data_IF_893964641416
#
_entry.id   IF_893964641416
#
_cell.length_a   1.000
_cell.length_b   1.000
_cell.length_c   1.000
_cell.angle_alpha   90.00
_cell.angle_beta   90.00
_cell.angle_gamma   90.00
#
_symmetry.space_group_name_H-M   'P 1'
#
loop_
_entity.id
_entity.type
_entity.pdbx_description
1 polymer ?
#
# COMPACT_ATOMS: atom_id res chain seq x y z
N UNK A 1 -17.36 -2.99 19.30
CA UNK A 1 -18.19 -2.79 18.17
C UNK A 1 -18.66 -3.74 17.06
N UNK A 2 -19.57 -4.35 16.32
CA UNK A 2 -19.51 -4.81 15.44
C UNK A 2 -19.23 -4.34 14.63
N UNK A 3 -18.09 -4.94 13.43
CA UNK A 3 -17.74 -4.45 11.93
C UNK A 3 -18.28 -5.45 10.96
N UNK A 4 -18.47 -4.88 9.77
CA UNK A 4 -19.61 -5.90 8.31
C UNK A 4 -18.77 -5.77 7.22
N UNK A 5 -18.71 -6.11 6.22
CA UNK A 5 -17.69 -6.47 5.19
C UNK A 5 -18.68 -7.01 4.61
N UNK A 6 -19.05 -5.46 3.67
CA UNK A 6 -19.19 -5.67 2.03
C UNK A 6 -18.90 -5.80 0.71
N UNK A 7 -18.84 -6.62 -0.18
CA UNK A 7 -18.56 -7.09 -1.55
C UNK A 7 -18.65 -5.97 -2.24
N UNK A 8 -18.58 -5.22 -3.26
CA UNK A 8 -18.69 -3.75 -3.70
C UNK A 8 -17.85 -4.10 -5.26
N UNK A 9 -18.48 -3.70 -6.16
CA UNK A 9 -17.25 -3.38 -7.20
C UNK A 9 -17.79 -2.07 -8.26
N UNK A 10 -16.73 -1.15 -7.79
CA UNK A 10 -16.43 0.24 -8.36
C UNK A 10 -15.69 0.46 -9.84
N UNK A 11 -16.67 0.63 -10.55
CA UNK A 11 -16.16 0.46 -12.19
C UNK A 11 -16.01 -1.37 -12.17
N UNK A 12 -14.65 -1.60 -12.80
CA UNK A 12 -14.14 -2.99 -12.63
C UNK A 12 -13.27 -2.99 -11.23
N UNK A 13 -13.47 -2.07 -9.77
CA UNK A 13 -12.91 -2.73 -9.18
C UNK A 13 -13.34 -3.29 -7.94
N UNK A 14 -12.95 -4.80 -8.21
CA UNK A 14 -13.79 -5.43 -6.47
C UNK A 14 -12.91 -4.98 -5.49
N UNK A 15 -13.73 -4.63 -4.38
CA UNK A 15 -13.38 -4.27 -3.35
C UNK A 15 -14.36 -5.13 -1.83
N UNK A 16 -13.76 -4.97 -0.73
CA UNK A 16 -14.07 -5.36 0.86
C UNK A 16 -14.66 -3.93 1.21
N UNK A 17 -15.55 -3.71 1.36
CA UNK A 17 -15.67 -2.00 1.94
C UNK A 17 -15.99 -2.71 3.40
N UNK A 18 -14.99 -2.49 4.77
CA UNK A 18 -15.08 -2.78 5.77
C UNK A 18 -15.22 -1.66 6.43
N UNK A 19 -16.80 -1.40 7.60
CA UNK A 19 -16.95 -0.15 8.28
C UNK A 19 -17.75 -0.76 9.72
N UNK A 20 -17.93 0.08 10.62
CA UNK A 20 -18.84 -0.41 11.58
C UNK A 20 -20.16 -0.42 11.23
N UNK A 21 -21.09 -1.72 11.61
CA UNK A 21 -22.34 -1.90 11.08
C UNK A 21 -23.47 -0.93 11.31
N UNK A 22 -23.23 -0.14 12.45
CA UNK A 22 -23.99 1.20 12.84
C UNK A 22 -23.88 2.91 12.22
N UNK A 23 -22.73 2.58 11.11
CA UNK A 23 -22.06 3.91 10.24
C UNK A 23 -21.58 3.54 9.20
N UNK A 24 -22.42 2.52 8.91
CA UNK A 24 -22.36 1.94 7.39
C UNK A 24 -22.52 3.18 5.85
N UNK A 25 -23.70 4.24 6.39
CA UNK A 25 -23.71 5.47 5.94
C UNK A 25 -23.42 6.62 6.66
N UNK A 26 -22.62 6.79 7.34
CA UNK A 26 -22.15 7.62 7.36
C UNK A 26 -20.94 8.13 7.11
N UNK A 27 -21.10 9.38 6.86
CA UNK A 27 -19.65 10.07 6.72
C UNK A 27 -18.16 9.29 7.55
N UNK A 28 -17.65 8.95 7.11
CA UNK A 28 -15.92 8.82 7.94
C UNK A 28 -14.75 9.00 7.32
N UNK A 29 -13.76 9.57 7.97
CA UNK A 29 -12.62 8.90 7.44
C UNK A 29 -12.37 7.57 6.65
N UNK A 30 -11.51 7.96 5.55
CA UNK A 30 -11.23 6.71 4.49
C UNK A 30 -9.75 6.41 4.78
N UNK A 31 -9.65 5.03 4.42
CA UNK A 31 -8.45 4.25 4.42
C UNK A 31 -8.55 3.32 3.50
N UNK A 32 -7.69 3.99 2.30
CA UNK A 32 -7.29 2.47 1.26
C UNK A 32 -6.30 1.62 1.54
N UNK A 33 -6.09 0.10 1.80
CA UNK A 33 -5.38 -0.76 1.96
C UNK A 33 -4.84 -1.88 1.31
N UNK A 34 -4.29 -1.77 0.61
CA UNK A 34 -3.64 -3.17 -0.61
C UNK A 34 -3.14 -4.10 0.05
N UNK A 35 -3.32 -5.40 -0.48
CA UNK A 35 -2.90 -6.55 -0.08
C UNK A 35 -1.49 -6.40 -0.77
N UNK A 36 -0.80 -7.73 -0.78
CA UNK A 36 0.29 -8.23 -1.50
C UNK A 36 0.41 -9.08 -2.53
N UNK A 37 1.37 -9.24 -3.69
CA UNK A 37 1.64 -9.41 -4.92
C UNK A 37 1.49 -11.09 -4.73
N UNK A 38 0.79 -11.73 -5.49
CA UNK A 38 -0.07 -13.16 -6.03
C UNK A 38 -0.87 -13.44 -4.97
N UNK A 39 -1.70 -12.39 -4.20
CA UNK A 39 -2.26 -12.36 -2.78
C UNK A 39 -4.04 -11.79 -3.39
N UNK A 40 -4.81 -11.48 -2.53
CA UNK A 40 -5.89 -10.88 -2.73
C UNK A 40 -6.27 -9.81 -1.73
N UNK A 41 -7.79 -9.16 -1.74
CA UNK A 41 -7.62 -8.28 -0.40
C UNK A 41 -8.57 -8.93 0.06
N UNK A 42 -8.45 -9.83 0.85
CA UNK A 42 -9.06 -10.94 1.66
C UNK A 42 -7.56 -11.22 2.38
N UNK A 43 -6.34 -11.11 2.31
CA UNK A 43 -5.62 -11.37 3.06
C UNK A 43 -5.24 -9.81 3.87
N UNK A 44 -5.79 -8.78 3.86
CA UNK A 44 -5.81 -7.85 4.66
C UNK A 44 -6.68 -7.32 4.87
N UNK A 45 -7.73 -8.70 5.22
CA UNK A 45 -9.24 -8.28 5.91
C UNK A 45 -8.81 -8.44 7.53
N UNK A 46 -8.02 -8.72 8.03
CA UNK A 46 -7.86 -8.85 9.43
C UNK A 46 -7.99 -7.24 9.76
N UNK A 47 -6.53 -7.08 9.01
CA UNK A 47 -6.24 -5.16 9.29
C UNK A 47 -7.24 -3.78 8.95
N UNK A 48 -7.88 -4.42 7.87
CA UNK A 48 -9.09 -3.80 7.46
C UNK A 48 -9.95 -4.14 8.85
N UNK A 49 -10.67 -4.92 9.29
CA UNK A 49 -11.27 -5.11 10.60
C UNK A 49 -10.86 -4.14 11.31
N UNK A 50 -9.55 -4.26 12.00
CA UNK A 50 -8.98 -3.90 13.16
C UNK A 50 -9.19 -2.11 12.86
N UNK A 51 -8.89 -2.05 11.53
CA UNK A 51 -9.23 -0.38 11.23
C UNK A 51 -10.82 0.12 11.23
N UNK A 52 -11.20 -0.57 11.16
CA UNK A 52 -12.89 -0.10 10.86
C UNK A 52 -13.51 -0.03 12.24
N UNK A 53 -12.36 -0.70 13.27
CA UNK A 53 -12.93 -0.89 14.83
C UNK A 53 -13.05 0.67 15.53
N UNK A 54 -12.05 1.09 14.49
CA UNK A 54 -11.34 2.98 15.08
C UNK A 54 -12.07 3.71 14.33
N UNK A 55 -13.55 3.36 13.92
CA UNK A 55 -14.24 4.07 13.16
C UNK A 55 -13.91 5.39 11.50
N UNK A 56 -12.94 4.40 11.46
CA UNK A 56 -12.83 4.02 9.67
C UNK A 56 -13.78 3.55 8.81
N UNK A 57 -14.23 4.17 7.64
CA UNK A 57 -14.46 3.18 6.53
C UNK A 57 -13.11 2.81 5.92
N UNK A 58 -13.27 1.32 5.55
CA UNK A 58 -11.62 1.21 5.17
C UNK A 58 -12.10 0.06 3.94
N UNK A 59 -11.05 0.70 2.39
CA UNK A 59 -11.60 -0.21 1.52
C UNK A 59 -10.47 -0.95 1.44
N UNK A 60 -10.60 -2.24 0.89
CA UNK A 60 -9.55 -3.19 0.78
C UNK A 60 -9.86 -3.36 -1.02
N UNK A 61 -9.29 -2.72 -1.81
CA UNK A 61 -9.11 -3.44 -3.34
C UNK A 61 -8.77 -4.32 -3.83
N UNK A 62 -8.86 -5.72 -4.69
CA UNK A 62 -7.93 -6.48 -5.79
C UNK A 62 -7.18 -5.56 -6.76
N UNK A 63 -6.20 -5.56 -6.51
CA UNK A 63 -5.22 -5.08 -7.55
C UNK A 63 -5.25 -5.66 -8.71
N UNK A 64 -5.17 -4.95 -10.08
CA UNK A 64 -5.44 -5.51 -11.33
C UNK A 64 -4.40 -6.90 -10.99
N UNK A 65 -4.93 -8.32 -12.26
CA UNK A 65 -4.13 -9.49 -12.08
C UNK A 65 -4.22 -9.95 -10.64
N UNK A 66 -4.65 -9.82 -9.82
CA UNK A 66 -5.11 -10.56 -8.70
C UNK A 66 -6.49 -10.64 -8.46
N UNK A 67 -7.01 -11.50 -7.40
CA UNK A 67 -8.26 -11.62 -6.61
C UNK A 67 -9.12 -11.85 -7.87
N UNK A 68 -10.52 -11.51 -7.48
CA UNK A 68 -11.22 -11.00 -8.69
C UNK A 68 -10.59 -11.11 -9.97
N UNK A 69 -9.70 -9.96 -10.17
CA UNK A 69 -9.09 -9.77 -11.77
C UNK A 69 -8.03 -10.64 -11.78
N UNK A 70 -7.74 -11.58 -11.41
CA UNK A 70 -6.78 -12.52 -11.59
C UNK A 70 -6.96 -13.01 -13.40
N UNK A 71 -6.07 -12.05 -14.26
CA UNK A 71 -5.75 -12.27 -15.47
C UNK A 71 -4.38 -13.02 -15.86
N UNK A 72 -3.83 -13.32 -17.03
CA UNK A 72 -2.90 -13.80 -17.30
C UNK A 72 -2.28 -12.64 -18.16
N UNK A 73 -1.24 -11.44 -17.90
CA UNK A 73 -0.96 -10.45 -19.16
C UNK A 73 0.18 -10.75 -19.48
N UNK A 74 1.16 -11.30 -19.12
CA UNK A 74 2.65 -11.52 -19.46
C UNK A 74 3.25 -13.20 -18.91
N UNK A 75 3.75 -13.84 -19.68
CA UNK A 75 4.54 -14.86 -19.23
C UNK A 75 5.80 -14.16 -18.21
N UNK A 76 6.16 -12.87 -17.99
CA UNK A 76 7.38 -11.94 -17.62
C UNK A 76 6.63 -11.32 -16.09
N UNK A 77 7.21 -12.11 -14.97
CA UNK A 77 5.98 -12.27 -13.36
C UNK A 77 6.22 -10.62 -13.20
N UNK A 78 7.90 -10.06 -13.25
CA UNK A 78 8.00 -8.44 -12.89
C UNK A 78 7.61 -7.37 -13.41
N UNK A 79 6.92 -7.77 -15.01
CA UNK A 79 6.24 -6.59 -15.59
C UNK A 79 4.42 -6.59 -15.02
N UNK A 80 3.61 -8.06 -15.15
CA UNK A 80 2.88 -8.05 -14.37
C UNK A 80 2.63 -7.36 -13.16
N UNK A 81 3.94 -7.54 -12.02
CA UNK A 81 4.00 -7.27 -11.06
C UNK A 81 3.49 -5.43 -10.67
N UNK A 82 4.52 -5.13 -11.68
CA UNK A 82 4.63 -3.28 -11.87
C UNK A 82 3.60 -2.96 -12.46
N UNK A 83 2.41 -3.52 -13.52
CA UNK A 83 1.13 -3.19 -14.25
C UNK A 83 0.38 -3.14 -13.15
N UNK A 84 0.27 -3.89 -11.83
CA UNK A 84 -0.44 -4.09 -11.05
C UNK A 84 -0.45 -2.67 -9.80
N UNK A 85 0.67 -2.58 -9.74
CA UNK A 85 1.06 -1.35 -8.86
C UNK A 85 0.92 0.15 -9.93
N UNK A 86 1.43 -0.26 -11.23
CA UNK A 86 0.63 0.49 -11.96
C UNK A 86 -0.92 1.34 -11.84
N UNK A 87 -1.26 0.38 -12.24
CA UNK A 87 -3.59 0.56 -12.27
C UNK A 87 -3.76 0.64 -10.91
N UNK A 88 -2.93 0.08 -9.56
CA UNK A 88 -3.34 0.75 -8.17
C UNK A 88 -3.34 2.31 -8.51
N UNK A 89 -2.15 3.24 -8.45
CA UNK A 89 -2.10 4.64 -8.76
C UNK A 89 -3.09 4.84 -9.34
N UNK A 90 -3.61 4.66 -10.70
CA UNK A 90 -4.47 5.44 -11.31
C UNK A 90 -5.45 5.46 -10.34
N UNK A 91 -6.03 3.83 -9.87
CA UNK A 91 -7.57 3.53 -9.63
C UNK A 91 -7.54 4.43 -7.71
N UNK A 92 -6.77 4.51 -7.39
CA UNK A 92 -6.73 5.64 -5.96
C UNK A 92 -7.47 6.70 -6.06
N UNK A 93 -7.24 7.28 -6.81
CA UNK A 93 -8.05 8.91 -7.14
C UNK A 93 -9.60 8.61 -7.45
N UNK A 94 -9.91 7.54 -8.60
CA UNK A 94 -11.35 7.01 -9.32
C UNK A 94 -11.88 6.48 -7.55
N UNK A 95 -10.92 5.76 -6.70
CA UNK A 95 -11.98 5.10 -5.27
C UNK A 95 -12.25 5.90 -4.36
N UNK A 96 -11.57 7.45 -4.02
CA UNK A 96 -11.75 7.96 -3.43
C UNK A 96 -12.81 9.11 -3.99
N UNK A 97 -12.72 9.66 -4.78
CA UNK A 97 -14.02 10.18 -5.94
C UNK A 97 -15.45 9.63 -5.78
N UNK A 98 -15.81 8.37 -6.12
CA UNK A 98 -16.29 7.45 -5.85
C UNK A 98 -17.11 7.56 -4.00
N UNK A 99 -16.80 7.42 -3.29
CA UNK A 99 -16.96 7.10 -2.42
C UNK A 99 -16.84 8.51 -1.51
N UNK A 100 -16.22 9.75 -2.01
CA UNK A 100 -16.77 11.02 -1.53
C UNK A 100 -18.10 11.25 -2.22
N UNK A 101 -18.60 11.06 -3.54
CA UNK A 101 -19.70 11.54 -4.21
C UNK A 101 -20.56 10.94 -3.37
N UNK A 102 -20.99 9.64 -3.10
CA UNK A 102 -21.70 8.57 -2.32
C UNK A 102 -22.18 9.33 -0.87
N UNK A 103 -21.17 10.66 0.00
CA UNK A 103 -21.27 11.23 0.99
C UNK A 103 -21.11 10.30 1.90
N UNK A 104 -20.00 9.59 1.65
CA UNK A 104 -19.63 8.26 2.65
C UNK A 104 -17.87 8.53 3.08
N UNK A 105 -17.45 9.81 2.85
CA UNK A 105 -16.18 9.81 3.08
C UNK A 105 -16.41 11.24 3.59
N UNK A 106 -15.31 12.04 5.43
CA UNK A 106 -15.30 13.08 5.68
C UNK A 106 -14.05 12.83 6.43
N UNK A 107 -13.40 14.37 6.30
CA UNK A 107 -12.29 14.47 6.67
C UNK A 107 -11.30 13.58 6.27
N UNK A 108 -9.70 13.25 7.01
CA UNK A 108 -8.68 12.84 6.73
C UNK A 108 -9.41 11.18 6.06
N UNK A 109 -7.68 11.35 5.18
CA UNK A 109 -7.46 10.16 4.17
C UNK A 109 -6.55 9.65 4.30
N UNK A 110 -6.27 8.06 4.83
CA UNK A 110 -5.36 7.60 4.98
C UNK A 110 -5.13 6.23 4.06
N UNK A 111 -3.54 6.46 3.67
CA UNK A 111 -3.40 4.73 2.66
C UNK A 111 -2.04 4.13 3.16
N UNK A 112 -2.27 2.84 2.87
CA UNK A 112 -1.43 1.63 3.64
C UNK A 112 -1.81 0.28 2.57
N UNK A 113 -0.69 -0.74 2.97
CA UNK A 113 -0.53 -1.81 2.39
C UNK A 113 0.78 -2.88 2.81
N UNK A 114 0.67 -3.48 2.16
CA UNK A 114 1.66 -5.03 2.88
C UNK A 114 2.33 -5.26 1.42
N UNK A 115 3.86 -4.88 1.57
CA UNK A 115 4.51 -5.61 0.40
C UNK A 115 4.31 -4.50 -1.26
N UNK A 116 3.68 -5.25 -2.39
CA UNK A 116 3.27 -5.03 -3.05
C UNK A 116 2.62 -3.63 -3.10
N UNK A 117 1.70 -3.73 -1.62
CA UNK A 117 0.79 -2.96 -0.96
C UNK A 117 1.37 -1.54 -0.79
N UNK A 118 2.66 -2.14 -0.15
CA UNK A 118 3.62 -1.20 0.83
C UNK A 118 4.38 -0.22 -0.38
N UNK A 119 4.42 -0.67 -1.27
CA UNK A 119 5.41 -0.11 -2.06
C UNK A 119 4.28 0.88 -2.85
N UNK A 120 2.85 0.25 -3.42
CA UNK A 120 2.41 1.59 -3.82
C UNK A 120 1.93 2.58 -3.07
N UNK A 121 1.47 2.41 -1.45
CA UNK A 121 1.61 3.21 -0.73
C UNK A 121 2.42 4.80 -0.79
N UNK A 122 3.92 4.36 -0.52
CA UNK A 122 5.32 5.03 -0.85
C UNK A 122 5.19 5.46 -2.27
N UNK A 123 4.63 5.13 -3.41
CA UNK A 123 4.48 5.52 -4.15
C UNK A 123 3.14 7.13 -4.67
N UNK A 124 2.03 6.35 -4.05
CA UNK A 124 0.93 7.09 -4.22
C UNK A 124 1.57 8.74 -3.18
N UNK A 125 2.04 8.68 -2.04
CA UNK A 125 2.64 9.32 -1.41
C UNK A 125 3.13 10.86 -2.52
N UNK A 126 3.94 10.26 -3.40
CA UNK A 126 4.52 10.93 -4.59
C UNK A 126 3.92 12.07 -5.19
N UNK A 127 2.36 11.83 -5.51
CA UNK A 127 1.27 12.31 -6.26
C UNK A 127 0.30 12.97 -5.69
N UNK A 128 0.06 12.19 -4.44
CA UNK A 128 -1.89 12.65 -4.00
C UNK A 128 -1.08 13.01 -2.62
N UNK A 129 -1.37 14.83 -2.98
CA UNK A 129 -1.53 15.60 -1.60
C UNK A 129 -2.43 15.43 -0.42
N UNK A 130 -3.72 14.87 -1.38
CA UNK A 130 -4.76 14.47 -0.45
C UNK A 130 -5.11 13.60 0.48
N UNK A 131 -3.76 12.51 0.75
CA UNK A 131 -3.38 11.51 1.51
C UNK A 131 -2.67 12.29 3.13
N UNK A 132 -3.59 11.99 3.69
CA UNK A 132 -3.15 12.82 5.32
C UNK A 132 -2.24 11.67 5.79
N UNK A 133 -2.34 10.78 5.76
CA UNK A 133 -1.76 9.63 6.74
C UNK A 133 -1.04 8.63 5.90
N UNK A 134 0.25 7.55 6.21
CA UNK A 134 0.41 6.91 5.24
C UNK A 134 1.15 5.61 6.25
N UNK A 135 0.80 3.84 5.66
CA UNK A 135 1.28 3.07 6.43
C UNK A 135 2.22 2.19 5.39
N UNK A 136 3.78 1.91 5.33
CA UNK A 136 3.87 1.34 4.66
C UNK A 136 4.92 0.05 5.11
N UNK A 137 4.10 -1.16 5.23
CA UNK A 137 4.30 -2.65 5.56
C UNK A 137 4.99 -3.38 4.84
N UNK A 138 6.43 -4.02 5.27
CA UNK A 138 7.07 -4.82 4.05
C UNK A 138 7.25 -4.34 2.63
N UNK A 139 7.28 -2.45 2.31
CA UNK A 139 7.42 -2.35 1.39
C UNK A 139 8.61 -1.49 1.15
N UNK A 140 8.91 -0.73 0.64
CA UNK A 140 9.91 0.11 -0.04
C UNK A 140 9.97 0.81 -0.75
N UNK A 141 9.91 2.52 -0.05
CA UNK A 141 9.83 3.82 -1.05
C UNK A 141 10.61 4.11 -1.93
N UNK A 142 11.55 3.13 -2.10
CA UNK A 142 12.64 3.40 -3.40
C UNK A 142 12.28 2.07 -4.35
N UNK A 143 11.44 2.43 -5.32
CA UNK A 143 10.75 1.33 -6.52
C UNK A 143 11.75 1.19 -7.47
N UNK A 144 12.79 2.28 -8.07
CA UNK A 144 13.92 1.86 -8.70
C UNK A 144 14.84 0.69 -8.28
N UNK A 145 15.43 1.08 -6.73
CA UNK A 145 16.31 0.16 -5.97
C UNK A 145 15.58 -1.22 -6.25
N UNK A 146 14.30 -1.48 -6.06
CA UNK A 146 13.77 -3.01 -6.29
C UNK A 146 13.54 -3.36 -7.73
N UNK A 147 13.62 -2.75 -8.42
CA UNK A 147 13.45 -2.99 -9.71
C UNK A 147 14.66 -3.51 -10.40
N UNK A 148 15.39 -2.80 -9.82
CA UNK A 148 17.27 -3.39 -9.98
C UNK A 148 17.55 -5.03 -9.32
N UNK A 149 16.55 -4.66 -8.22
CA UNK A 149 17.40 -5.84 -7.18
C UNK A 149 16.12 -7.29 -8.05
N UNK A 150 14.63 -6.67 -8.03
CA UNK A 150 14.30 -8.08 -8.95
C UNK A 150 15.05 -8.46 -10.79
N UNK A 151 15.57 -7.41 -11.43
CA UNK A 151 16.52 -7.31 -12.54
C UNK A 151 17.86 -8.25 -12.39
N UNK A 152 18.38 -8.29 -11.04
CA UNK A 152 19.49 -9.16 -10.58
C UNK A 152 19.43 -10.44 -10.28
N UNK A 153 18.15 -10.93 -9.62
CA UNK A 153 17.66 -11.90 -9.29
C UNK A 153 17.17 -12.73 -10.58
N UNK A 154 15.96 -12.24 -11.68
CA UNK A 154 15.94 -12.80 -12.57
C UNK A 154 17.17 -13.26 -13.04
N UNK A 155 18.05 -12.38 -13.43
CA UNK A 155 19.29 -12.82 -13.67
C UNK A 155 20.02 -14.21 -13.14
N UNK A 156 20.44 -13.86 -11.95
CA UNK A 156 20.52 -15.02 -10.94
C UNK A 156 19.90 -16.63 -11.25
N UNK A 157 18.76 -16.44 -11.28
CA UNK A 157 17.89 -17.64 -11.35
C UNK A 157 17.27 -17.98 -12.88
N UNK A 158 17.81 -17.20 -14.21
CA UNK A 158 17.79 -17.90 -15.65
C UNK A 158 16.52 -17.38 -15.96
N UNK A 159 15.93 -16.25 -15.55
CA UNK A 159 14.94 -16.10 -15.97
C UNK A 159 14.58 -14.56 -16.99
N UNK A 160 13.77 -15.10 -17.68
CA UNK A 160 13.84 -13.70 -19.44
C UNK A 160 13.32 -12.36 -18.63
N UNK A 161 13.94 -10.99 -19.04
CA UNK A 161 13.95 -10.15 -19.42
C UNK A 161 14.52 -9.09 -20.26
N UNK A 162 13.58 -8.58 -21.11
CA UNK A 162 13.82 -7.88 -22.18
C UNK A 162 15.09 -6.82 -21.53
N UNK A 163 15.43 -6.48 -22.89
CA UNK A 163 17.12 -6.03 -22.72
C UNK A 163 16.52 -4.53 -22.54
N UNK A 164 15.32 -3.87 -22.94
CA UNK A 164 14.83 -2.86 -22.54
C UNK A 164 14.10 -2.40 -20.97
N UNK A 165 14.10 -3.44 -20.45
CA UNK A 165 13.39 -3.54 -19.21
C UNK A 165 13.09 -2.57 -18.25
N UNK A 166 14.66 -1.72 -18.25
CA UNK A 166 14.38 -0.44 -17.76
C UNK A 166 14.11 0.86 -17.95
N UNK A 167 14.00 0.76 -19.68
CA UNK A 167 12.98 1.44 -20.23
C UNK A 167 11.60 1.44 -20.30
N UNK A 168 11.15 0.33 -20.03
CA UNK A 168 10.03 -0.49 -19.89
C UNK A 168 8.99 0.23 -18.91
N UNK A 169 10.11 0.56 -17.67
CA UNK A 169 10.01 0.72 -16.00
C UNK A 169 10.63 2.23 -15.64
N UNK A 170 10.64 3.06 -16.68
CA UNK A 170 11.38 4.03 -16.49
C UNK A 170 10.49 5.37 -15.78
N UNK A 171 8.69 4.99 -15.86
CA UNK A 171 7.99 5.70 -15.56
C UNK A 171 8.32 5.60 -13.60
N UNK A 172 8.61 4.55 -13.43
CA UNK A 172 9.13 4.54 -11.59
C UNK A 172 9.57 5.52 -11.09
N UNK A 173 10.35 6.39 -12.25
CA UNK A 173 11.54 7.53 -11.51
C UNK A 173 10.36 8.60 -10.72
N UNK A 174 9.21 8.81 -11.65
CA UNK A 174 8.36 10.27 -11.68
C UNK A 174 7.29 9.92 -10.03
N UNK A 175 7.79 8.33 -9.48
CA UNK A 175 6.93 7.75 -8.38
C UNK A 175 8.11 7.30 -7.33
N UNK A 176 9.45 7.80 -7.31
CA UNK A 176 10.21 7.14 -6.15
C UNK A 176 10.29 8.11 -5.50
N UNK A 177 9.96 7.91 -3.91
CA UNK A 177 9.66 8.69 -2.71
C UNK A 177 11.07 9.10 -2.45
N UNK A 178 12.22 7.90 -2.54
CA UNK A 178 13.44 8.02 -2.09
C UNK A 178 14.17 9.22 -2.72
N UNK A 179 13.86 9.44 -3.93
CA UNK A 179 14.05 10.40 -4.86
C UNK A 179 13.72 11.63 -4.63
N UNK A 180 12.44 11.95 -4.47
CA UNK A 180 11.79 12.77 -3.78
C UNK A 180 11.05 13.11 -2.36
N UNK A 181 12.02 12.95 -1.71
CA UNK A 181 11.49 12.93 0.52
C UNK A 181 10.91 14.05 0.66
N UNK A 182 11.03 14.99 -0.07
CA UNK A 182 10.15 16.40 0.06
C UNK A 182 8.58 16.05 0.15
N UNK A 183 7.99 15.31 -0.89
CA UNK A 183 7.07 14.89 -1.16
C UNK A 183 6.26 13.96 0.03
N UNK A 184 7.26 13.77 0.90
CA UNK A 184 6.54 13.59 2.18
C UNK A 184 5.35 14.57 3.04
N UNK A 185 5.62 15.63 3.05
CA UNK A 185 5.23 16.86 3.32
C UNK A 185 5.32 17.09 4.71
N UNK A 186 5.62 16.78 5.78
CA UNK A 186 5.11 15.99 6.88
C UNK A 186 4.37 15.86 7.50
N UNK A 187 3.63 14.73 6.85
CA UNK A 187 2.39 13.86 6.67
C UNK A 187 3.16 12.88 7.71
N UNK A 188 2.40 12.27 8.45
CA UNK A 188 2.50 11.07 9.52
C UNK A 188 2.69 9.79 8.23
N UNK A 189 4.16 9.31 8.52
CA UNK A 189 4.21 7.97 8.01
C UNK A 189 4.79 7.00 8.67
N UNK A 190 4.30 5.71 8.88
CA UNK A 190 4.85 4.67 9.14
C UNK A 190 4.85 3.54 8.53
N UNK A 191 6.38 2.86 9.16
CA UNK A 191 6.94 1.98 8.36
C UNK A 191 7.29 0.91 9.23
N UNK A 192 7.08 -0.19 8.53
CA UNK A 192 7.51 -1.10 9.98
C UNK A 192 8.16 -2.55 8.37
N UNK A 193 9.26 -2.90 8.52
CA UNK A 193 9.97 -4.14 8.40
C UNK A 193 10.60 -5.06 9.33
N UNK A 194 10.64 -5.83 8.89
CA UNK A 194 11.30 -7.45 9.49
C UNK A 194 12.90 -7.39 8.72
N UNK A 195 13.75 -7.05 10.05
CA UNK A 195 15.03 -7.47 9.69
C UNK A 195 15.51 -8.77 8.49
N UNK A 196 15.03 -9.74 8.48
CA UNK A 196 15.20 -10.91 7.91
C UNK A 196 14.50 -10.84 6.56
N UNK A 197 14.18 -9.81 6.30
CA UNK A 197 12.64 -9.67 4.89
C UNK A 197 13.73 -10.28 3.58
N UNK A 198 13.71 -11.68 3.28
CA UNK A 198 14.67 -11.88 2.08
C UNK A 198 13.60 -11.76 0.54
N UNK A 199 12.24 -11.12 1.23
CA UNK A 199 11.70 -10.66 -0.59
C UNK A 199 11.77 -9.03 -1.36
N UNK A 200 11.71 -8.01 0.00
CA UNK A 200 11.60 -7.07 -0.22
C UNK A 200 12.74 -6.37 1.04
N UNK A 201 13.96 -6.08 0.42
CA UNK A 201 15.05 -5.70 1.00
C UNK A 201 15.11 -4.89 1.96
N UNK A 202 14.76 -5.03 3.78
CA UNK A 202 14.86 -4.08 4.56
C UNK A 202 15.45 -2.37 4.47
N UNK A 203 17.37 -2.83 3.84
CA UNK A 203 17.64 -1.74 3.60
C UNK A 203 17.48 -0.68 3.06
N UNK A 204 16.25 -0.83 2.14
CA UNK A 204 15.52 0.16 1.17
C UNK A 204 14.86 1.47 1.92
N UNK A 205 14.11 0.80 3.20
CA UNK A 205 13.78 1.38 3.96
C UNK A 205 14.37 1.91 5.27
N UNK A 206 15.74 1.12 5.38
CA UNK A 206 16.48 1.75 6.79
C UNK A 206 17.08 2.81 6.04
N UNK A 207 17.87 2.96 4.60
CA UNK A 207 18.42 3.66 4.26
C UNK A 207 17.70 5.04 4.01
N UNK A 208 16.17 5.00 3.49
CA UNK A 208 15.53 6.22 3.48
C UNK A 208 15.75 6.95 4.92
N UNK A 209 14.52 5.99 5.69
CA UNK A 209 14.71 6.76 7.48
C UNK A 209 16.03 7.34 7.51
N UNK A 210 17.06 6.70 7.35
CA UNK A 210 18.36 7.02 7.92
C UNK A 210 18.67 8.57 7.03
N UNK A 211 18.33 8.87 5.44
CA UNK A 211 18.61 9.86 5.01
C UNK A 211 18.06 11.28 4.96
N UNK A 212 16.12 10.51 6.02
CA UNK A 212 15.75 11.39 5.75
C UNK A 212 14.90 11.50 7.51
N UNK A 213 15.83 12.05 8.27
CA UNK A 213 15.18 12.04 9.76
C UNK A 213 14.53 13.45 9.76
N UNK A 214 13.29 12.88 10.27
CA UNK A 214 11.97 13.83 10.12
C UNK A 214 11.25 13.26 11.60
N UNK A 215 10.12 13.80 12.19
CA UNK A 215 9.55 13.65 13.12
C UNK A 215 8.20 13.05 13.00
N UNK A 216 7.94 13.06 12.10
CA UNK A 216 6.46 12.31 11.25
C UNK A 216 6.95 11.70 10.63
N UNK A 217 8.26 10.47 10.68
CA UNK A 217 8.55 9.29 10.39
C UNK A 217 8.99 8.26 11.32
N UNK A 218 7.27 7.94 11.42
CA UNK A 218 7.77 6.13 12.21
C UNK A 218 8.39 5.18 11.83
N UNK A 219 9.07 4.67 12.23
CA UNK A 219 10.38 3.27 12.10
C UNK A 219 10.42 2.67 12.95
N UNK A 220 9.42 1.52 12.87
CA UNK A 220 9.43 -0.12 13.79
C UNK A 220 10.19 -1.12 12.75
N UNK A 221 11.09 -1.76 13.04
CA UNK A 221 11.80 -3.47 12.89
C UNK A 221 11.82 -3.90 14.24
N UNK A 222 11.81 -5.35 13.47
CA UNK A 222 11.18 -6.85 14.24
C UNK A 222 12.59 -7.78 13.48
N UNK A 223 13.10 -8.60 14.40
CA UNK A 223 13.56 -9.39 13.66
C UNK A 223 12.72 -10.49 13.04
N UNK A 224 12.00 -10.39 12.23
CA UNK A 224 11.45 -11.21 11.46
C UNK A 224 11.54 -11.36 9.47
N UNK A 225 10.65 -12.16 9.41
CA UNK A 225 11.09 -12.50 7.63
C UNK A 225 10.01 -11.97 6.73
N UNK A 226 9.86 -11.58 5.72
CA UNK A 226 8.64 -11.15 4.98
C UNK A 226 6.74 -11.65 5.86
N UNK A 227 6.96 -11.51 6.91
CA UNK A 227 5.87 -11.76 7.44
C UNK A 227 5.16 -10.70 8.25
N UNK A 228 3.61 -10.13 8.71
CA UNK A 228 3.16 -9.40 9.59
C UNK A 228 2.60 -10.45 10.70
N UNK A 229 3.43 -10.15 12.18
CA UNK A 229 2.29 -10.26 13.28
C UNK A 229 1.18 -9.92 13.55
N UNK A 230 -0.04 -10.40 14.59
CA UNK A 230 -1.18 -9.47 15.02
C UNK A 230 -0.64 -8.24 15.99
N UNK A 231 0.65 -8.43 16.30
CA UNK A 231 1.22 -7.11 17.50
C UNK A 231 1.30 -5.91 16.59
N UNK A 232 1.94 -6.03 14.56
CA UNK A 232 2.22 -5.64 13.95
C UNK A 232 1.58 -4.49 13.72
N UNK A 233 0.18 -5.67 13.76
CA UNK A 233 -1.48 -4.96 12.71
C UNK A 233 -2.15 -4.02 14.04
N UNK A 234 -1.56 -4.42 15.34
CA UNK A 234 -2.43 -3.57 16.55
C UNK A 234 -1.77 -2.07 16.34
N UNK A 235 -0.24 -2.30 15.91
CA UNK A 235 0.83 -0.72 15.92
C UNK A 235 0.58 0.14 14.77
N UNK A 236 -0.04 -0.64 13.74
CA UNK A 236 -0.25 -0.04 12.64
C UNK A 236 -1.81 0.65 12.88
N UNK A 237 -2.63 -0.01 13.73
CA UNK A 237 -4.20 0.67 13.78
C UNK A 237 -3.85 1.58 14.77
N UNK A 238 -3.42 1.52 15.83
CA UNK A 238 -3.02 2.48 16.93
C UNK A 238 -2.34 4.23 15.83
N UNK A 239 -1.53 3.58 15.08
CA UNK A 239 -0.78 5.08 14.14
C UNK A 239 -2.02 5.45 13.48
N UNK A 240 -2.70 4.75 13.21
CA UNK A 240 -3.78 5.75 11.91
C UNK A 240 -4.92 6.33 13.38
N UNK A 241 -4.95 5.28 14.16
CA UNK A 241 -6.26 5.98 15.00
C UNK A 241 -5.36 7.59 15.65
N UNK A 242 -4.55 7.31 15.87
CA UNK A 242 -3.95 8.55 16.63
C UNK A 242 -3.01 9.85 15.34
N UNK A 243 -3.34 9.52 14.14
CA UNK A 243 -2.89 10.44 12.97
C UNK A 243 -3.99 10.95 12.65
N UNK A 244 -5.27 10.29 12.44
CA UNK A 244 -6.63 10.21 11.70
C UNK A 244 -7.90 10.91 12.86
N UNK A 245 -7.83 9.91 13.76
CA UNK A 245 -8.52 10.39 14.64
C UNK A 245 -9.27 11.60 15.57
N UNK A 246 -7.78 12.46 15.27
CA UNK A 246 -8.52 13.59 15.81
C UNK A 246 -9.34 14.95 15.00
#
# INVERSE_FOLDING_TARGET
>A
MKVVVRKRTVGNIPLLEVVAEDKIYEPLPLIIYYHGWQTAKELVLTQGRKLAAENFRVLLPDAANHGERKTKISEIPSLTFWDSIQTNLYEFGYLVDYFENLGLVMGKIGVGGISMGGITTCMLLTQHPEIDVAACVMGSPSPIKYRDRISMHAGELGFYLPKDYRQLTSWLEGYDLSLAPEKVAGRPVFFWHGTEDEKVPYQHTADFIKANPQDNLTFVSAKERHFVQIATMDQITAFFADSLGG
#
